data_IF_303879804916
#
_entry.id   IF_303879804916
#
_cell.length_a   1.000
_cell.length_b   1.000
_cell.length_c   1.000
_cell.angle_alpha   90.00
_cell.angle_beta   90.00
_cell.angle_gamma   90.00
#
_symmetry.space_group_name_H-M   'P 1'
#
loop_
_entity.id
_entity.type
_entity.pdbx_description
1 polymer ?
#
# COMPACT_ATOMS: atom_id res chain seq x y z
N UNK A 1 17.13 3.49 -4.52
CA UNK A 1 16.72 4.04 -3.54
C UNK A 1 15.44 3.44 -2.19
N UNK A 2 15.36 3.67 -1.45
CA UNK A 2 14.47 3.22 -0.63
C UNK A 2 13.62 2.93 -1.01
N UNK A 3 12.70 4.27 -1.28
CA UNK A 3 11.83 4.66 -1.73
C UNK A 3 11.02 3.64 -3.22
N UNK A 4 11.89 3.54 -3.70
CA UNK A 4 11.75 2.67 -5.75
C UNK A 4 11.33 1.42 -4.77
N UNK A 5 12.13 0.70 -3.92
CA UNK A 5 11.62 -0.15 -3.10
C UNK A 5 10.33 -1.00 -2.61
N UNK A 6 10.00 0.84 -1.82
CA UNK A 6 8.82 0.82 -1.44
C UNK A 6 7.56 0.91 -1.99
N UNK A 7 7.75 1.07 -3.60
CA UNK A 7 7.15 1.95 -4.45
C UNK A 7 6.63 0.00 -5.11
N UNK A 8 7.78 -0.82 -5.53
CA UNK A 8 7.51 -1.69 -5.94
C UNK A 8 7.10 -3.38 -5.44
N UNK A 9 7.37 -3.15 -4.25
CA UNK A 9 6.32 -3.90 -2.66
C UNK A 9 5.00 -3.50 -2.93
N UNK A 10 4.65 -2.21 -3.11
CA UNK A 10 3.10 -1.84 -3.16
C UNK A 10 2.19 -2.43 -4.79
N UNK A 11 3.14 -2.48 -5.85
CA UNK A 11 2.49 -2.25 -6.85
C UNK A 11 2.89 -3.78 -7.88
N UNK A 12 3.77 -4.30 -7.11
CA UNK A 12 4.06 -5.77 -7.78
C UNK A 12 3.80 -6.28 -6.59
N UNK A 13 3.79 -6.61 -5.19
CA UNK A 13 3.81 -7.19 -4.26
C UNK A 13 2.39 -7.47 -4.19
N UNK A 14 2.02 -6.20 -3.38
CA UNK A 14 0.38 -6.01 -2.60
C UNK A 14 -0.91 -5.95 -3.25
N UNK A 15 -0.21 -5.00 -4.21
CA UNK A 15 -1.82 -4.88 -5.31
C UNK A 15 -1.89 -5.69 -6.55
N UNK A 16 -0.37 -5.92 -7.30
CA UNK A 16 0.15 -7.49 -8.24
C UNK A 16 -1.16 -8.24 -7.55
N UNK A 17 -1.05 -8.75 -5.86
CA UNK A 17 -1.77 -10.33 -5.69
C UNK A 17 -3.09 -9.90 -5.64
N UNK A 18 -3.90 -9.15 -5.22
CA UNK A 18 -5.27 -8.89 -5.23
C UNK A 18 -5.92 -9.52 -6.44
N UNK A 19 -6.76 -10.38 -5.86
CA UNK A 19 -7.63 -10.90 -6.69
C UNK A 19 -9.26 -10.23 -6.99
N UNK A 20 -9.60 -9.72 -7.90
CA UNK A 20 -10.33 -8.94 -7.92
C UNK A 20 -12.19 -10.01 -7.99
N UNK A 21 -11.37 -10.95 -9.12
CA UNK A 21 -12.74 -11.95 -9.02
C UNK A 21 -13.66 -12.20 -8.03
N UNK A 22 -11.86 -13.03 -6.89
CA UNK A 22 -12.64 -13.64 -5.77
C UNK A 22 -12.85 -12.60 -4.53
N UNK A 23 -12.23 -11.58 -4.50
CA UNK A 23 -12.29 -10.49 -3.08
C UNK A 23 -12.88 -9.63 -3.34
N UNK A 24 -13.87 -9.01 -4.74
CA UNK A 24 -14.87 -8.59 -4.68
C UNK A 24 -14.30 -6.76 -4.28
N UNK A 25 -15.54 -6.41 -3.88
CA UNK A 25 -15.48 -5.10 -2.96
C UNK A 25 -13.92 -4.53 -1.95
N UNK A 26 -13.82 -6.01 -1.76
CA UNK A 26 -12.77 -5.48 -0.64
C UNK A 26 -11.26 -5.27 -1.25
N UNK A 27 -11.25 -6.16 -2.38
CA UNK A 27 -10.05 -6.38 -3.42
C UNK A 27 -10.11 -4.80 -4.28
N UNK A 28 -10.94 -4.32 -4.17
CA UNK A 28 -11.41 -2.70 -5.06
C UNK A 28 -11.36 -1.65 -3.91
N UNK A 29 -11.57 -1.63 -2.94
CA UNK A 29 -10.87 -1.28 -1.30
C UNK A 29 -9.60 -0.39 -1.49
N UNK A 30 -8.83 -2.48 -1.54
CA UNK A 30 -7.26 -2.61 -1.47
C UNK A 30 -6.83 -1.62 -2.74
N UNK A 31 -6.58 -2.20 -3.49
CA UNK A 31 -6.79 -1.74 -4.67
C UNK A 31 -6.48 0.01 -4.70
N UNK A 32 -7.29 0.76 -4.34
CA UNK A 32 -7.51 2.04 -4.36
C UNK A 32 -6.38 2.84 -3.12
N UNK A 33 -6.63 2.06 -1.81
CA UNK A 33 -5.60 2.28 -1.25
C UNK A 33 -4.43 2.08 -1.65
N UNK A 34 -3.89 1.23 -2.11
CA UNK A 34 -2.38 0.54 -2.80
C UNK A 34 -2.38 1.64 -3.77
N UNK A 35 -2.96 2.32 -4.14
CA UNK A 35 -3.03 3.08 -5.52
C UNK A 35 -2.50 4.86 -4.58
N UNK A 36 -3.42 5.01 -3.72
CA UNK A 36 -3.39 6.41 -3.01
C UNK A 36 -2.20 6.35 -2.96
N UNK A 37 -1.18 5.06 -1.63
CA UNK A 37 0.04 4.77 -1.37
C UNK A 37 1.29 5.15 -1.91
N UNK A 38 0.85 5.07 -3.04
CA UNK A 38 1.88 4.68 -4.20
C UNK A 38 2.23 6.55 -4.83
N UNK A 39 0.86 7.39 -4.79
CA UNK A 39 0.71 8.76 -5.35
C UNK A 39 1.30 9.34 -4.04
N UNK A 40 1.28 9.19 -2.90
CA UNK A 40 1.47 9.77 -1.40
C UNK A 40 3.44 9.26 -1.36
N UNK A 41 3.76 8.54 -1.72
CA UNK A 41 5.63 8.36 -1.95
C UNK A 41 5.63 8.94 -3.23
N UNK A 42 5.12 9.20 -4.17
CA UNK A 42 6.14 9.53 -4.99
C UNK A 42 6.15 10.94 -4.84
N UNK A 43 5.16 11.61 -4.11
CA UNK A 43 4.73 13.29 -3.74
C UNK A 43 5.58 13.10 -3.00
N UNK A 44 5.99 12.84 -1.83
CA UNK A 44 6.72 12.80 -0.59
C UNK A 44 7.90 12.86 -1.22
N UNK A 45 8.70 11.80 -1.90
CA UNK A 45 9.74 11.56 -2.57
C UNK A 45 10.46 12.92 -3.68
N UNK A 46 9.25 13.69 -3.97
CA UNK A 46 9.46 14.58 -5.09
C UNK A 46 9.47 15.81 -4.35
N UNK A 47 8.90 15.98 -3.46
CA UNK A 47 8.70 17.04 -2.17
C UNK A 47 9.72 17.16 -1.13
N UNK A 48 10.39 15.79 -0.75
CA UNK A 48 11.40 15.62 0.29
C UNK A 48 10.54 16.04 1.83
N UNK A 49 9.50 14.93 1.37
CA UNK A 49 8.00 15.44 2.60
C UNK A 49 8.25 13.94 3.18
N UNK A 50 8.66 14.09 4.30
CA UNK A 50 9.20 12.78 5.47
C UNK A 50 7.58 12.03 5.91
N UNK A 51 6.35 13.61 5.96
CA UNK A 51 5.82 12.73 6.58
C UNK A 51 4.87 12.02 5.47
N UNK A 52 4.74 12.53 4.37
CA UNK A 52 4.51 11.62 3.09
C UNK A 52 4.79 9.70 3.56
N UNK A 53 6.00 9.71 3.69
CA UNK A 53 6.69 8.46 3.82
C UNK A 53 6.00 7.66 5.24
N UNK A 54 5.68 8.57 6.36
CA UNK A 54 5.28 8.00 7.71
C UNK A 54 3.59 7.69 7.62
N UNK A 55 2.96 8.53 6.82
CA UNK A 55 1.77 8.42 6.46
C UNK A 55 1.33 7.10 6.09
N UNK A 56 2.13 6.82 4.92
CA UNK A 56 1.89 5.46 4.02
C UNK A 56 2.40 3.92 4.93
N UNK A 57 3.20 4.42 5.80
CA UNK A 57 3.68 3.51 6.82
C UNK A 57 3.04 3.37 7.30
N UNK A 58 2.36 4.09 8.28
CA UNK A 58 1.07 4.00 8.84
C UNK A 58 -0.24 2.91 8.45
N UNK A 59 -0.36 3.53 6.93
CA UNK A 59 -1.79 2.67 6.37
C UNK A 59 -0.88 1.26 6.34
N UNK A 60 0.48 1.23 5.67
CA UNK A 60 0.65 -0.52 5.64
C UNK A 60 0.97 -1.09 6.81
N UNK A 61 1.01 -0.59 8.18
CA UNK A 61 1.25 -1.43 9.52
C UNK A 61 -0.54 -1.53 9.88
N UNK A 62 -1.23 -1.21 9.55
CA UNK A 62 -2.99 -1.23 9.95
C UNK A 62 -3.69 -1.92 8.49
N UNK A 63 -3.09 -2.20 7.21
CA UNK A 63 -3.42 -3.34 6.45
C UNK A 63 -2.92 -4.81 7.09
N UNK A 64 -1.29 -4.46 7.32
CA UNK A 64 -0.70 -5.98 8.12
C UNK A 64 -2.15 -6.19 9.39
N UNK A 65 -2.22 -5.51 10.14
CA UNK A 65 -2.63 -5.94 11.64
C UNK A 65 -4.22 -6.51 11.11
N UNK A 66 -5.08 -5.88 10.03
CA UNK A 66 -5.94 -6.71 9.68
C UNK A 66 -5.78 -8.22 9.04
N UNK A 67 -4.52 -8.71 7.90
CA UNK A 67 -4.31 -9.60 7.68
C UNK A 67 -3.72 -10.66 9.21
N UNK A 68 -3.18 -10.00 10.00
CA UNK A 68 -2.75 -10.85 11.29
C UNK A 68 -4.27 -11.12 11.89
N UNK A 69 -5.15 -10.55 11.83
CA UNK A 69 -6.51 -11.11 12.64
C UNK A 69 -7.12 -12.12 12.27
N UNK A 70 -6.72 -12.23 10.57
CA UNK A 70 -6.96 -13.14 10.08
C UNK A 70 -6.41 -14.66 10.43
N UNK A 71 -7.14 -14.85 11.25
CA UNK A 71 -6.02 -17.09 11.76
C UNK A 71 -6.77 -17.49 10.71
N UNK A 72 -5.85 -18.84 10.12
CA UNK A 72 -6.29 -19.90 9.23
C UNK A 72 -7.22 -20.68 9.92
#
# INVERSE_FOLDING_TARGET
GQIKIAISIISDGLRGSLDMDAGGEIAENLDALYEYMLQRLMAGHAKNDPVALDEVNTLLREIKSGWDGIKP
#
